data_IF_396109166125
#
_entry.id   IF_396109166125
#
_cell.length_a   1.000
_cell.length_b   1.000
_cell.length_c   1.000
_cell.angle_alpha   90.00
_cell.angle_beta   90.00
_cell.angle_gamma   90.00
#
_symmetry.space_group_name_H-M   'P 1'
#
loop_
_entity.id
_entity.type
_entity.pdbx_description
1 polymer ?
#
# COMPACT_ATOMS: atom_id res chain seq x y z
N UNK A 1 -26.52 0.80 -15.13
CA UNK A 1 -26.09 0.88 -13.21
C UNK A 1 -25.11 -0.44 -12.56
N UNK A 2 -24.30 -0.63 -13.04
CA UNK A 2 -23.16 -1.40 -12.75
C UNK A 2 -22.66 -1.38 -11.58
N UNK A 3 -23.55 -2.20 -10.64
CA UNK A 3 -22.75 -2.74 -9.06
C UNK A 3 -21.52 -3.25 -9.31
N UNK A 4 -20.15 -2.10 -8.85
CA UNK A 4 -19.13 -2.04 -8.42
C UNK A 4 -19.24 -2.94 -7.41
N UNK A 5 -19.97 -4.08 -6.87
CA UNK A 5 -19.25 -4.90 -5.72
C UNK A 5 -17.58 -4.64 -4.62
N UNK A 6 -17.80 -3.56 -3.93
CA UNK A 6 -16.48 -3.51 -3.59
C UNK A 6 -15.75 -4.56 -3.10
N UNK A 7 -15.04 -5.35 -3.77
CA UNK A 7 -14.16 -6.19 -3.49
C UNK A 7 -13.21 -6.02 -2.15
N UNK A 8 -14.11 -5.89 -0.85
CA UNK A 8 -13.15 -6.11 0.55
C UNK A 8 -12.15 -7.18 0.02
N UNK A 9 -11.33 -6.87 -0.23
CA UNK A 9 -9.28 -7.68 -0.36
C UNK A 9 -9.11 -7.58 1.47
N UNK A 10 -10.05 -8.41 2.38
CA UNK A 10 -9.14 -8.14 3.87
C UNK A 10 -7.90 -9.54 3.77
N UNK A 11 -6.83 -8.59 3.41
CA UNK A 11 -5.60 -8.65 3.37
C UNK A 11 -5.02 -9.14 4.94
N UNK A 12 -5.85 -10.39 5.02
CA UNK A 12 -5.56 -11.16 6.04
C UNK A 12 -4.67 -12.29 6.36
N UNK A 13 -2.80 -11.33 6.31
CA UNK A 13 -1.83 -12.13 6.72
C UNK A 13 -1.74 -12.68 7.84
N UNK A 14 -1.04 -13.96 7.93
CA UNK A 14 -1.14 -14.27 9.52
C UNK A 14 0.22 -13.63 10.19
N UNK A 15 -0.48 -13.21 11.40
CA UNK A 15 0.93 -12.43 11.86
C UNK A 15 1.55 -13.61 12.78
N UNK A 16 2.76 -14.32 12.30
CA UNK A 16 3.79 -15.19 13.24
C UNK A 16 4.07 -14.80 14.25
N UNK A 17 4.69 -15.29 15.19
CA UNK A 17 5.76 -14.57 16.10
C UNK A 17 7.04 -14.48 15.51
N UNK A 18 7.27 -13.46 15.93
CA UNK A 18 8.50 -12.79 14.80
C UNK A 18 8.18 -12.02 14.06
N UNK A 19 6.85 -11.92 13.04
CA UNK A 19 6.79 -11.11 11.86
C UNK A 19 5.75 -9.74 12.93
N UNK A 20 6.81 -8.57 12.50
CA UNK A 20 5.89 -7.22 13.30
C UNK A 20 4.93 -6.41 12.51
N UNK A 21 5.10 -6.77 10.91
CA UNK A 21 4.67 -6.41 9.60
C UNK A 21 4.41 -6.58 8.59
N UNK A 22 3.30 -7.04 7.64
CA UNK A 22 2.78 -7.88 6.93
C UNK A 22 2.17 -6.82 6.12
N UNK A 23 2.38 -6.78 4.80
CA UNK A 23 2.51 -6.09 3.61
C UNK A 23 1.53 -6.91 2.28
N UNK A 24 0.59 -6.89 2.45
CA UNK A 24 0.13 -7.31 1.13
C UNK A 24 -0.39 -6.50 0.19
N UNK A 25 0.60 -6.09 -1.11
CA UNK A 25 0.23 -5.54 -2.15
C UNK A 25 0.17 -5.84 -3.83
N UNK A 26 -1.42 -5.05 -3.37
CA UNK A 26 -2.28 -6.03 -5.62
C UNK A 26 -2.23 -5.05 -6.18
N UNK A 27 -1.82 -5.25 -7.38
CA UNK A 27 -2.33 -4.61 -8.43
C UNK A 27 -3.21 -4.37 -8.96
N UNK A 28 -4.05 -4.05 -9.32
CA UNK A 28 -5.46 -4.17 -10.42
C UNK A 28 -5.94 -3.16 -11.13
N UNK A 29 -5.93 -3.36 -12.43
CA UNK A 29 -6.73 -2.58 -13.61
C UNK A 29 -6.20 -0.88 -12.83
N UNK A 30 -5.10 -0.48 -13.20
CA UNK A 30 -4.85 0.93 -12.31
C UNK A 30 -4.99 1.08 -11.19
N UNK A 31 -5.21 0.50 -10.35
CA UNK A 31 -5.21 0.74 -8.96
C UNK A 31 -3.99 -0.32 -8.37
N UNK A 32 -3.61 0.32 -7.33
CA UNK A 32 -2.52 -0.74 -6.04
C UNK A 32 -3.30 -0.50 -4.57
N UNK A 33 -3.66 -1.77 -4.50
CA UNK A 33 -4.33 -1.75 -2.82
C UNK A 33 -3.16 -2.28 -2.01
N UNK A 34 -2.41 -1.76 -0.73
CA UNK A 34 -1.71 -2.32 0.29
C UNK A 34 -2.63 -2.52 1.20
N UNK A 35 -2.45 -3.13 1.63
CA UNK A 35 -2.82 -3.95 3.28
C UNK A 35 -1.69 -4.24 4.17
N UNK A 36 -1.49 -3.20 5.05
CA UNK A 36 -0.76 -3.26 6.22
C UNK A 36 -1.28 -3.88 7.61
N UNK A 37 -0.78 -4.97 8.17
CA UNK A 37 -1.08 -5.82 9.26
C UNK A 37 0.18 -5.50 10.54
N UNK A 38 -0.14 -5.35 11.72
CA UNK A 38 0.98 -5.40 12.57
C UNK A 38 -0.13 -5.47 13.91
N UNK A 39 1.12 -5.24 15.01
CA UNK A 39 0.95 -5.59 16.29
C UNK A 39 0.74 -4.03 16.75
N UNK A 40 -0.40 -3.47 17.90
CA UNK A 40 -0.32 -2.10 18.31
C UNK A 40 1.28 -1.93 19.15
N UNK A 41 1.64 -3.16 19.21
CA UNK A 41 3.03 -2.66 19.91
C UNK A 41 4.16 -2.31 19.44
N UNK A 42 4.20 -3.11 17.81
CA UNK A 42 5.30 -2.54 16.92
C UNK A 42 4.56 -1.15 16.17
N UNK A 43 3.26 -1.09 15.96
CA UNK A 43 2.55 0.19 15.02
C UNK A 43 1.88 0.93 16.05
N UNK A 44 1.95 1.30 16.93
CA UNK A 44 1.03 2.32 17.66
C UNK A 44 -0.58 3.05 17.12
N UNK A 45 0.16 4.30 16.15
CA UNK A 45 -0.21 4.81 15.06
C UNK A 45 -0.84 4.06 13.47
N UNK A 46 -1.84 3.66 13.54
CA UNK A 46 -1.92 3.17 12.09
C UNK A 46 -2.26 4.35 11.28
N UNK A 47 -2.49 5.41 11.75
CA UNK A 47 -3.37 6.79 11.51
C UNK A 47 -1.70 7.23 10.52
N UNK A 48 -1.02 7.55 11.60
CA UNK A 48 0.26 8.06 10.98
C UNK A 48 0.94 7.32 10.09
N UNK A 49 1.02 6.07 10.56
CA UNK A 49 1.82 5.04 9.38
C UNK A 49 1.28 5.44 8.21
N UNK A 50 0.01 5.09 7.81
CA UNK A 50 -1.22 5.47 6.17
C UNK A 50 -0.61 6.71 5.92
N UNK A 51 -0.25 8.03 6.55
CA UNK A 51 0.41 9.00 5.65
C UNK A 51 1.60 9.06 5.45
N UNK A 52 2.23 7.90 6.22
CA UNK A 52 3.96 7.81 5.92
C UNK A 52 3.55 6.86 4.52
N UNK A 53 3.33 6.16 4.52
CA UNK A 53 2.35 5.59 2.97
C UNK A 53 2.36 6.15 1.78
N UNK A 54 1.07 7.04 2.06
CA UNK A 54 0.55 7.78 0.93
C UNK A 54 1.81 8.90 0.75
N UNK A 55 2.86 9.51 1.68
CA UNK A 55 3.74 10.51 1.37
C UNK A 55 4.73 9.65 0.27
N UNK A 56 5.55 8.57 0.55
CA UNK A 56 6.60 7.81 -0.20
C UNK A 56 6.29 7.82 -1.25
N UNK A 57 4.84 6.74 -1.45
CA UNK A 57 4.31 6.32 -2.54
C UNK A 57 4.21 8.05 -3.81
N UNK A 58 3.41 8.69 -3.38
CA UNK A 58 3.58 10.25 -4.02
C UNK A 58 5.21 10.30 -4.51
N UNK A 59 5.93 10.59 -3.54
CA UNK A 59 7.30 10.64 -3.87
C UNK A 59 8.06 9.56 -5.36
N UNK A 60 7.51 8.37 -4.81
CA UNK A 60 8.23 7.27 -6.32
C UNK A 60 7.32 7.44 -7.44
N UNK A 61 5.31 7.99 -7.37
CA UNK A 61 5.58 8.26 -8.82
C UNK A 61 5.64 9.79 -9.22
N UNK A 62 6.23 10.40 -8.55
CA UNK A 62 7.22 11.89 -8.75
C UNK A 62 8.01 11.37 -9.85
N UNK A 63 9.07 10.39 -8.95
CA UNK A 63 10.18 10.17 -9.45
C UNK A 63 10.07 9.24 -10.39
N UNK A 64 9.27 8.09 -10.35
CA UNK A 64 8.93 7.06 -11.64
C UNK A 64 8.29 8.17 -13.07
N UNK A 65 7.75 9.23 -12.70
CA UNK A 65 6.81 9.94 -14.09
C UNK A 65 8.34 10.53 -14.65
N UNK A 66 9.15 11.61 -14.15
CA UNK A 66 10.05 12.39 -14.07
C UNK A 66 11.32 11.09 -14.71
N UNK A 67 11.51 10.08 -14.18
CA UNK A 67 12.72 8.76 -15.33
C UNK A 67 11.55 8.49 -16.64
N UNK A 68 10.85 8.41 -16.82
CA UNK A 68 9.84 7.85 -17.98
C UNK A 68 10.02 9.24 -19.38
N UNK A 69 10.01 10.49 -18.40
CA UNK A 69 10.17 11.53 -19.50
C UNK A 69 11.84 11.52 -19.55
N UNK A 70 12.49 11.45 -18.74
CA UNK A 70 14.00 10.83 -19.19
C UNK A 70 14.45 10.03 -20.31
N UNK A 71 13.47 8.73 -20.24
CA UNK A 71 14.08 7.75 -21.05
C UNK A 71 13.31 7.41 -22.74
N UNK A 72 12.50 8.85 -22.69
CA UNK A 72 11.21 9.12 -23.82
C UNK A 72 12.21 10.37 -24.50
N UNK A 73 13.68 10.46 -24.03
CA UNK A 73 14.65 12.15 -25.05
C UNK A 73 15.53 11.20 -25.46
#
# INVERSE_FOLDING_TARGET
MSYTWGHIMMGLGVLLDMMGLFHAVISSSDKITINATSTREMMPDSAFYQDCLDASFKELLKAAKSRKRRNAN
#
